data_IF_088188760865
#
_entry.id   IF_088188760865
#
_cell.length_a   1.000
_cell.length_b   1.000
_cell.length_c   1.000
_cell.angle_alpha   90.00
_cell.angle_beta   90.00
_cell.angle_gamma   90.00
#
_symmetry.space_group_name_H-M   'P 1'
#
loop_
_entity.id
_entity.type
_entity.pdbx_description
1 polymer ?
#
# COMPACT_ATOMS: atom_id res chain seq x y z
N UNK A 1 30.01 9.44 1.95
CA UNK A 1 29.34 8.99 3.05
C UNK A 1 28.28 8.20 2.46
N UNK A 2 28.14 7.00 2.61
CA UNK A 2 27.01 6.14 2.05
C UNK A 2 25.68 6.05 2.79
N UNK A 3 24.67 5.99 2.34
CA UNK A 3 22.69 6.62 2.15
C UNK A 3 22.81 6.06 3.62
N UNK A 4 21.86 6.93 4.20
CA UNK A 4 21.55 6.00 5.94
C UNK A 4 20.00 6.69 5.86
N UNK A 5 19.12 5.49 6.46
CA UNK A 5 17.58 5.41 6.29
C UNK A 5 17.10 5.14 7.44
N UNK A 6 16.50 6.07 8.41
CA UNK A 6 16.12 5.86 9.60
C UNK A 6 14.72 4.11 9.38
N UNK A 7 15.01 3.54 10.13
CA UNK A 7 14.29 1.68 9.78
C UNK A 7 13.69 1.65 11.14
N UNK A 8 12.27 1.66 11.02
CA UNK A 8 11.34 1.37 11.85
C UNK A 8 11.95 0.18 12.69
N UNK A 9 11.91 -0.54 12.30
CA UNK A 9 12.28 -2.06 12.45
C UNK A 9 13.37 -2.17 13.77
N UNK A 10 14.35 -1.04 13.51
CA UNK A 10 15.39 -1.33 14.31
C UNK A 10 15.69 0.16 14.88
N UNK A 11 14.63 0.84 14.81
CA UNK A 11 14.36 2.52 15.57
C UNK A 11 15.72 3.32 15.48
N UNK A 12 16.40 3.04 14.20
CA UNK A 12 17.72 3.85 14.31
C UNK A 12 17.89 4.41 12.80
N UNK A 13 18.65 5.13 12.90
CA UNK A 13 19.24 4.94 11.62
C UNK A 13 20.61 4.34 10.88
N UNK A 14 20.21 3.49 9.82
CA UNK A 14 21.09 2.29 9.73
C UNK A 14 21.60 2.65 8.15
N UNK A 15 22.80 2.46 7.95
CA UNK A 15 23.62 2.27 6.67
C UNK A 15 22.14 1.80 5.53
N UNK A 16 22.38 2.02 4.63
CA UNK A 16 21.33 1.45 3.27
C UNK A 16 21.95 0.91 2.48
N UNK A 17 21.56 0.06 2.20
CA UNK A 17 22.10 -1.26 1.49
C UNK A 17 21.38 -2.24 0.62
N UNK A 18 21.33 -2.46 -0.69
CA UNK A 18 20.47 -2.96 -1.16
C UNK A 18 20.49 -4.50 -1.32
N UNK A 19 19.81 -5.41 -1.40
CA UNK A 19 19.65 -6.45 -1.38
C UNK A 19 20.01 -7.15 -2.34
N UNK A 20 20.26 -6.08 -3.72
CA UNK A 20 20.69 -6.67 -4.93
C UNK A 20 21.14 -5.33 -6.04
N UNK A 21 22.35 -5.24 -5.52
CA UNK A 21 23.33 -3.72 -5.95
C UNK A 21 23.43 -4.01 -7.49
N UNK A 22 23.02 -2.85 -8.12
CA UNK A 22 22.76 -1.23 -8.20
C UNK A 22 21.25 -1.50 -7.96
N UNK A 23 20.10 -2.32 -7.97
CA UNK A 23 18.79 -2.43 -8.08
C UNK A 23 17.84 -2.12 -6.91
N UNK A 24 17.27 -1.55 -6.58
CA UNK A 24 16.49 -1.27 -5.61
C UNK A 24 14.93 -1.53 -5.60
N UNK A 25 14.23 -2.23 -4.75
CA UNK A 25 12.86 -2.61 -4.73
C UNK A 25 12.37 -1.53 -3.83
N UNK A 26 11.41 -0.78 -4.07
CA UNK A 26 10.99 0.66 -3.32
C UNK A 26 9.21 -0.23 -3.38
N UNK A 27 8.69 -0.23 -2.09
CA UNK A 27 7.04 -0.45 -2.48
C UNK A 27 6.77 0.53 -1.27
N UNK A 28 5.64 1.34 -1.65
CA UNK A 28 4.66 2.43 -0.75
C UNK A 28 3.39 2.23 -1.17
N UNK A 29 2.53 2.39 0.22
CA UNK A 29 0.70 2.17 0.08
C UNK A 29 0.42 3.18 -0.45
N UNK A 30 -0.26 3.14 -1.21
CA UNK A 30 -0.82 4.11 -2.05
C UNK A 30 -2.60 4.36 -1.58
N UNK A 31 -3.42 4.67 -2.31
CA UNK A 31 -4.32 5.34 -1.94
C UNK A 31 -5.66 4.35 -1.98
N UNK A 32 -6.42 4.67 -0.77
CA UNK A 32 -8.00 3.88 -1.41
C UNK A 32 -8.71 5.22 -1.63
N UNK A 33 -9.22 4.71 -2.91
CA UNK A 33 -10.26 5.56 -4.07
C UNK A 33 -11.67 5.76 -3.99
N UNK A 34 -11.78 6.27 -2.71
CA UNK A 34 -12.94 6.27 -1.91
C UNK A 34 -13.62 7.55 -2.16
N UNK A 35 -12.51 8.43 -1.91
CA UNK A 35 -12.94 10.25 -1.98
C UNK A 35 -11.65 11.00 -2.40
N UNK A 36 -11.50 12.07 -2.10
CA UNK A 36 -10.34 12.94 -2.74
C UNK A 36 -9.09 13.05 -1.72
N UNK A 37 -8.09 13.06 -2.53
CA UNK A 37 -5.74 13.56 -1.63
C UNK A 37 -6.65 14.79 -0.17
N UNK A 38 -6.58 14.32 0.86
CA UNK A 38 -6.66 15.49 1.62
C UNK A 38 -4.59 15.63 1.88
N UNK A 39 -4.14 16.97 2.24
CA UNK A 39 -2.91 17.96 2.65
C UNK A 39 -2.25 16.03 3.21
N UNK A 40 -2.52 15.19 4.23
CA UNK A 40 -1.67 14.32 4.26
C UNK A 40 -1.39 13.30 3.71
N UNK A 41 -2.26 13.01 2.87
CA UNK A 41 -1.66 12.34 1.19
C UNK A 41 -0.08 13.52 0.39
N UNK A 42 -0.51 14.72 0.06
CA UNK A 42 0.56 15.08 -0.52
C UNK A 42 1.64 14.97 0.62
N UNK A 43 1.79 15.53 1.81
CA UNK A 43 3.22 15.21 2.77
C UNK A 43 3.77 13.99 2.59
N UNK A 44 2.57 13.23 2.53
CA UNK A 44 3.38 11.58 2.69
C UNK A 44 4.08 11.22 1.37
N UNK A 45 3.03 11.54 0.18
CA UNK A 45 3.48 10.69 -1.02
C UNK A 45 4.78 11.61 -1.87
N UNK A 46 5.00 13.05 -1.06
CA UNK A 46 6.46 13.49 -1.46
C UNK A 46 7.48 13.31 -0.88
N UNK A 47 7.19 12.79 0.60
CA UNK A 47 8.26 11.87 1.28
C UNK A 47 8.60 10.85 0.23
N UNK A 48 7.83 9.38 -0.22
CA UNK A 48 8.16 8.82 -0.98
C UNK A 48 8.88 9.63 -1.97
N UNK A 49 7.97 10.07 -2.43
CA UNK A 49 9.13 10.42 -3.76
C UNK A 49 10.59 11.75 -3.32
N UNK A 50 11.35 12.15 -2.51
CA UNK A 50 12.01 12.35 -2.18
C UNK A 50 13.00 11.28 -1.96
N UNK A 51 12.42 10.12 -1.56
CA UNK A 51 13.30 9.07 -1.49
C UNK A 51 13.76 8.10 -2.36
N UNK A 52 12.86 8.36 -3.31
CA UNK A 52 13.20 7.30 -4.63
C UNK A 52 14.39 8.65 -5.77
N UNK A 53 13.85 10.04 -5.64
CA UNK A 53 14.76 10.75 -6.19
C UNK A 53 16.09 10.58 -5.74
N UNK A 54 16.47 10.79 -4.34
CA UNK A 54 17.65 10.42 -3.76
C UNK A 54 18.12 9.04 -3.88
N UNK A 55 18.19 7.95 -4.55
CA UNK A 55 17.83 6.71 -5.01
C UNK A 55 18.18 6.77 -6.19
N UNK A 56 17.94 7.47 -6.98
CA UNK A 56 17.87 7.52 -8.19
C UNK A 56 19.05 8.81 -8.57
N UNK A 57 19.36 9.64 -7.85
CA UNK A 57 20.28 10.36 -8.06
C UNK A 57 21.65 9.68 -7.63
N UNK A 58 21.63 9.25 -6.25
CA UNK A 58 22.84 8.44 -6.07
C UNK A 58 23.41 7.15 -6.87
N UNK A 59 22.20 6.84 -8.02
CA UNK A 59 23.00 6.03 -9.20
C UNK A 59 22.13 4.97 -9.27
N UNK A 60 21.36 4.43 -8.13
CA UNK A 60 20.46 2.93 -7.99
C UNK A 60 19.61 3.29 -9.08
N UNK A 61 19.43 1.63 -9.55
CA UNK A 61 18.06 1.32 -10.35
C UNK A 61 16.97 0.82 -9.78
N UNK A 62 15.76 2.09 -9.51
CA UNK A 62 15.00 2.13 -8.34
C UNK A 62 13.83 1.66 -9.53
N UNK A 63 13.17 0.42 -8.97
CA UNK A 63 11.65 -0.10 -9.15
C UNK A 63 10.92 0.25 -7.99
N UNK A 64 9.83 1.26 -8.21
CA UNK A 64 8.79 1.62 -7.20
C UNK A 64 7.35 1.15 -8.03
N UNK A 65 6.86 0.14 -6.75
CA UNK A 65 5.47 -0.18 -6.60
C UNK A 65 4.65 0.59 -5.93
N UNK A 66 3.29 1.00 -6.34
CA UNK A 66 2.76 1.49 -5.25
C UNK A 66 1.07 0.75 -5.35
N UNK A 67 0.47 0.03 -4.15
CA UNK A 67 -0.74 -0.35 -4.78
C UNK A 67 -2.07 0.88 -4.70
N UNK A 68 -3.00 0.45 -4.97
CA UNK A 68 -4.41 1.57 -5.23
C UNK A 68 -5.28 0.19 -4.37
N UNK A 69 -6.06 0.55 -3.34
CA UNK A 69 -6.88 -0.03 -3.16
C UNK A 69 -8.12 0.94 -3.67
N UNK A 70 -9.28 -0.21 -4.70
CA UNK A 70 -10.14 -0.24 -5.58
C UNK A 70 -11.30 -1.42 -5.22
N UNK A 71 -10.98 -2.26 -3.91
CA UNK A 71 -11.97 -2.74 -3.26
C UNK A 71 -11.85 -3.00 -1.74
N UNK A 72 -12.47 -2.70 -1.03
CA UNK A 72 -12.45 -3.12 0.64
C UNK A 72 -12.12 -1.65 1.27
N UNK A 73 -11.64 -2.31 2.83
CA UNK A 73 -10.77 -1.37 3.29
C UNK A 73 -12.35 -1.07 4.46
N UNK A 74 -12.80 -1.76 5.54
CA UNK A 74 -13.91 -1.02 6.12
C UNK A 74 -13.42 -0.05 6.94
N UNK A 75 -14.75 1.11 7.04
CA UNK A 75 -14.53 2.24 7.49
C UNK A 75 -13.92 2.77 9.42
N UNK A 76 -13.69 1.20 9.94
CA UNK A 76 -13.33 1.50 11.47
C UNK A 76 -12.62 0.36 11.48
N UNK A 77 -11.35 0.45 12.49
CA UNK A 77 -10.50 -1.12 12.99
C UNK A 77 -11.26 -1.89 13.85
N UNK A 78 -12.35 -1.75 14.29
CA UNK A 78 -12.99 -2.59 14.90
C UNK A 78 -14.29 -3.16 13.50
N UNK A 79 -14.23 -4.51 13.33
CA UNK A 79 -15.33 -4.74 12.22
C UNK A 79 -16.49 -4.79 12.12
N UNK A 80 -16.99 -3.66 12.61
CA UNK A 80 -18.14 -3.12 12.82
C UNK A 80 -18.18 -1.25 11.65
N UNK A 81 -18.59 -1.61 10.67
CA UNK A 81 -17.83 -0.46 9.74
C UNK A 81 -18.48 -0.41 7.81
N UNK A 82 -19.49 0.09 7.62
CA UNK A 82 -19.69 0.60 6.23
C UNK A 82 -18.04 -0.36 5.27
N UNK A 83 -17.91 -0.44 4.20
CA UNK A 83 -16.59 -0.72 3.34
C UNK A 83 -16.81 1.12 2.74
N UNK A 84 -15.82 1.65 2.99
CA UNK A 84 -15.35 2.73 2.65
C UNK A 84 -15.93 3.16 0.80
N UNK A 85 -15.42 2.03 -0.07
CA UNK A 85 -15.82 2.31 -0.79
C UNK A 85 -17.36 2.58 -1.39
N UNK A 86 -18.21 1.78 -0.41
CA UNK A 86 -19.72 1.14 -0.49
C UNK A 86 -19.92 2.66 0.06
N UNK A 87 -19.64 3.54 0.76
CA UNK A 87 -19.70 4.55 1.38
C UNK A 87 -19.75 5.79 0.31
N UNK A 88 -18.95 5.68 -0.66
CA UNK A 88 -18.40 6.42 -1.73
C UNK A 88 -19.71 6.49 -2.68
N UNK A 89 -19.67 5.20 -2.91
CA UNK A 89 -20.63 4.61 -3.86
C UNK A 89 -22.29 5.26 -3.81
N UNK A 90 -22.31 5.24 -2.38
CA UNK A 90 -23.58 5.69 -1.88
C UNK A 90 -23.72 7.20 -1.56
N UNK A 91 -22.42 7.74 -1.64
CA UNK A 91 -22.46 9.55 -1.57
C UNK A 91 -22.75 9.94 -3.05
N UNK A 92 -22.05 9.24 -4.28
CA UNK A 92 -21.75 9.79 -5.47
C UNK A 92 -23.30 9.25 -6.44
N UNK A 93 -24.07 8.37 -6.08
CA UNK A 93 -24.62 8.00 -6.88
C UNK A 93 -24.68 6.79 -7.97
N UNK A 94 -22.91 6.43 -8.07
CA UNK A 94 -22.49 5.31 -9.19
C UNK A 94 -21.93 3.73 -7.97
N UNK A 95 -21.75 3.30 -9.73
CA UNK A 95 -21.03 2.23 -9.02
C UNK A 95 -19.48 1.99 -8.22
N UNK A 96 -19.37 1.24 -7.26
CA UNK A 96 -17.91 1.26 -6.66
C UNK A 96 -16.99 1.30 -7.44
N UNK A 97 -16.80 0.74 -8.63
CA UNK A 97 -16.05 0.57 -10.01
C UNK A 97 -15.80 2.02 -10.23
N UNK A 98 -17.24 2.68 -10.86
CA UNK A 98 -16.92 4.10 -11.56
C UNK A 98 -16.51 5.29 -10.11
N UNK A 99 -16.47 5.04 -8.58
CA UNK A 99 -15.79 5.90 -7.92
C UNK A 99 -14.65 5.55 -7.89
N UNK A 100 -14.10 4.26 -7.51
CA UNK A 100 -12.81 3.81 -7.60
C UNK A 100 -12.10 4.27 -8.82
N UNK A 101 -12.44 4.04 -10.31
CA UNK A 101 -11.62 4.77 -11.01
C UNK A 101 -12.10 6.14 -11.53
N UNK A 102 -12.76 6.81 -10.49
CA UNK A 102 -12.77 8.73 -10.88
C UNK A 102 -11.90 8.99 -9.58
N UNK A 103 -11.95 8.56 -8.51
CA UNK A 103 -11.04 9.26 -7.66
C UNK A 103 -9.61 8.31 -7.28
N UNK A 104 -9.29 7.53 -8.12
CA UNK A 104 -7.82 6.84 -8.63
C UNK A 104 -7.51 8.23 -9.76
N UNK A 105 -8.23 8.34 -10.85
CA UNK A 105 -7.49 9.60 -11.87
C UNK A 105 -7.31 10.89 -10.95
N UNK A 106 -8.10 11.39 -10.02
CA UNK A 106 -8.15 12.50 -9.33
C UNK A 106 -7.02 12.47 -8.50
N UNK A 107 -7.02 11.54 -7.66
CA UNK A 107 -5.59 11.09 -6.84
C UNK A 107 -4.63 11.45 -7.42
N UNK A 108 -4.08 10.37 -8.71
CA UNK A 108 -2.77 11.12 -9.59
C UNK A 108 -2.75 11.95 -9.80
N UNK A 109 -3.60 13.06 -10.75
CA UNK A 109 -3.68 14.23 -11.40
C UNK A 109 -3.23 15.36 -10.69
N UNK A 110 -3.43 14.76 -8.90
CA UNK A 110 -3.20 15.49 -8.02
C UNK A 110 -1.65 15.60 -7.89
N UNK A 111 -1.51 14.16 -7.40
CA UNK A 111 -0.14 13.80 -7.51
C UNK A 111 1.06 14.26 -8.41
N UNK A 112 0.24 14.35 -9.82
CA UNK A 112 1.05 15.18 -10.90
C UNK A 112 1.27 16.62 -10.92
N UNK A 113 0.26 17.16 -10.15
CA UNK A 113 0.64 18.86 -9.96
C UNK A 113 1.37 18.91 -8.61
N UNK A 114 1.71 17.89 -7.84
CA UNK A 114 2.87 18.27 -6.76
C UNK A 114 3.91 17.80 -7.41
N UNK A 115 4.13 17.68 -8.47
CA UNK A 115 5.58 16.70 -9.23
C UNK A 115 6.00 15.76 -8.07
N UNK A 116 5.38 14.90 -7.99
CA UNK A 116 5.72 13.46 -7.19
C UNK A 116 6.08 12.72 -8.45
N UNK A 117 6.79 11.92 -8.96
CA UNK A 117 7.35 10.40 -9.74
C UNK A 117 6.23 9.50 -9.96
N UNK A 118 5.13 9.09 -10.99
CA UNK A 118 4.58 7.91 -10.96
C UNK A 118 5.20 7.02 -10.89
N UNK A 119 4.83 5.93 -10.05
CA UNK A 119 5.62 4.53 -9.65
C UNK A 119 5.12 3.96 -11.03
N UNK A 120 6.46 2.54 -11.14
CA UNK A 120 6.40 2.40 -12.53
C UNK A 120 5.66 1.11 -12.12
N UNK A 121 4.96 0.47 -11.13
CA UNK A 121 4.27 -0.53 -11.27
C UNK A 121 2.79 0.07 -10.07
N UNK A 122 1.88 -0.08 -11.04
CA UNK A 122 0.58 0.44 -9.96
C UNK A 122 -0.50 -1.03 -10.27
N UNK A 123 -0.36 -1.51 -8.75
CA UNK A 123 -1.38 -2.86 -8.25
C UNK A 123 -2.23 -2.67 -7.63
N UNK A 124 -3.34 -2.82 -8.56
CA UNK A 124 -4.65 -2.71 -7.99
C UNK A 124 -5.45 -3.74 -7.02
N UNK A 125 -5.98 -3.65 -6.12
CA UNK A 125 -5.85 -4.50 -5.29
C UNK A 125 -7.19 -5.80 -5.65
N UNK A 126 -8.04 -5.22 -6.96
CA UNK A 126 -9.32 -6.05 -7.84
C UNK A 126 -8.46 -6.92 -9.16
N UNK A 127 -7.30 -6.34 -9.38
CA UNK A 127 -6.00 -7.41 -10.41
C UNK A 127 -5.56 -8.22 -9.29
N UNK A 128 -5.35 -8.37 -8.41
CA UNK A 128 -4.47 -9.30 -7.46
C UNK A 128 -5.11 -10.36 -6.74
N UNK A 129 -6.42 -10.27 -6.75
CA UNK A 129 -7.45 -11.27 -5.84
C UNK A 129 -6.76 -12.69 -6.09
N UNK A 130 -6.67 -13.72 -7.25
CA UNK A 130 -6.17 -14.84 -7.35
C UNK A 130 -4.84 -14.78 -6.67
N UNK A 131 -3.68 -13.72 -6.61
CA UNK A 131 -2.70 -13.50 -5.74
C UNK A 131 -2.82 -13.50 -4.21
N UNK A 132 -3.71 -12.14 -4.03
CA UNK A 132 -4.37 -13.31 -2.82
C UNK A 132 -4.96 -13.61 -1.86
N UNK A 133 -5.81 -14.95 -2.90
CA UNK A 133 -6.30 -16.20 -2.54
C UNK A 133 -5.28 -17.31 -2.22
N UNK A 134 -4.59 -17.41 -3.12
CA UNK A 134 -3.17 -18.10 -3.16
C UNK A 134 -2.23 -18.04 -2.27
N UNK A 135 -1.88 -16.78 -1.76
CA UNK A 135 -1.32 -16.44 -0.25
C UNK A 135 -2.20 -16.75 1.00
N UNK A 136 -3.41 -16.58 0.89
CA UNK A 136 -4.23 -17.08 1.91
C UNK A 136 -4.38 -18.56 2.19
N UNK A 137 -4.75 -18.97 1.44
CA UNK A 137 -4.18 -20.74 1.00
C UNK A 137 -2.97 -21.34 1.52
N UNK A 138 -2.25 -20.62 1.18
CA UNK A 138 -0.44 -21.13 1.63
C UNK A 138 -0.28 -20.58 3.42
N UNK A 139 -1.22 -19.60 3.86
CA UNK A 139 -0.79 -19.33 5.35
C UNK A 139 -1.81 -20.36 5.93
N UNK A 140 -3.08 -20.57 5.21
CA UNK A 140 -4.18 -21.63 6.16
C UNK A 140 -3.26 -23.15 6.24
N UNK A 141 -2.37 -23.42 4.86
CA UNK A 141 -1.92 -24.58 4.87
C UNK A 141 -0.60 -24.70 5.74
N UNK A 142 0.01 -23.82 5.97
CA UNK A 142 1.31 -23.78 7.05
C UNK A 142 0.65 -23.38 8.50
N UNK A 143 -0.79 -23.82 8.80
CA UNK A 143 -1.11 -23.45 10.16
C UNK A 143 -1.56 -22.21 10.78
N UNK A 144 -0.97 -21.08 10.07
CA UNK A 144 -0.72 -19.39 10.33
C UNK A 144 -2.28 -18.99 10.10
N UNK A 145 -3.19 -19.31 9.52
CA UNK A 145 -4.79 -19.07 9.00
C UNK A 145 -5.46 -20.26 9.66
N UNK A 146 -7.16 -19.52 10.09
CA UNK A 146 -7.94 -20.27 10.31
C UNK A 146 -9.11 -20.08 9.54
N UNK A 147 -10.31 -20.52 9.09
CA UNK A 147 -11.45 -20.38 8.58
C UNK A 147 -12.84 -20.11 9.37
N UNK A 148 -13.35 -19.62 9.65
CA UNK A 148 -14.89 -19.35 10.17
C UNK A 148 -16.24 -19.14 9.43
N UNK A 149 -17.15 -19.02 9.82
CA UNK A 149 -18.30 -19.43 8.82
C UNK A 149 -18.53 -17.46 7.89
N UNK A 150 -17.73 -17.01 8.86
CA UNK A 150 -17.54 -15.44 7.89
C UNK A 150 -16.46 -15.32 7.15
N UNK A 151 -15.36 -15.56 7.29
CA UNK A 151 -14.17 -15.24 6.34
C UNK A 151 -13.08 -16.32 7.34
N UNK A 152 -11.62 -15.86 6.74
CA UNK A 152 -10.68 -16.90 6.70
C UNK A 152 -9.88 -15.45 7.93
N UNK A 153 -9.12 -15.71 9.09
CA UNK A 153 -8.20 -15.07 9.96
C UNK A 153 -6.46 -15.66 10.16
N UNK A 154 -5.88 -14.62 10.32
CA UNK A 154 -4.65 -14.78 10.53
C UNK A 154 -4.69 -15.02 12.03
N UNK A 155 -3.54 -16.28 12.53
CA UNK A 155 -3.36 -16.44 13.66
C UNK A 155 -1.72 -15.53 14.16
N UNK A 156 -2.63 -14.54 14.84
CA UNK A 156 -1.40 -13.82 15.43
C UNK A 156 -0.53 -14.59 16.94
N UNK A 157 -1.12 -15.55 17.56
CA UNK A 157 -0.60 -16.46 18.07
C UNK A 157 0.97 -17.03 17.95
N UNK A 158 0.57 -17.71 16.75
CA UNK A 158 1.13 -18.66 15.58
C UNK A 158 2.50 -17.68 15.23
N UNK A 159 2.45 -16.54 15.04
CA UNK A 159 3.64 -15.60 14.89
C UNK A 159 4.49 -14.62 15.38
N UNK A 160 5.55 -15.53 16.11
CA UNK A 160 6.21 -14.96 17.83
C UNK A 160 6.98 -13.69 17.40
N UNK A 161 7.11 -13.11 15.94
CA UNK A 161 7.38 -11.66 15.77
C UNK A 161 6.45 -10.62 15.77
N UNK A 162 4.79 -11.15 15.98
CA UNK A 162 3.65 -9.64 15.92
C UNK A 162 4.39 -8.46 16.70
N UNK A 163 4.19 -7.64 16.12
CA UNK A 163 3.83 -6.33 17.13
C UNK A 163 5.44 -5.91 16.84
N UNK A 164 6.29 -6.53 16.14
CA UNK A 164 7.55 -6.44 15.99
C UNK A 164 8.37 -4.89 15.66
N UNK A 165 7.38 -4.33 14.67
CA UNK A 165 7.53 -3.09 13.57
C UNK A 165 7.01 -1.70 14.71
#
# INVERSE_FOLDING_TARGET
>A
MPLQIYNSLSKKTDNFTPVHPPRVGLYTCGATVYDYAHIGHGRKYVGDDIIRRTLVWLGYNVTHVQNVTDVGHLVSDNDEGEDKMEKGAAKTGKTVWDVAKFFMNDFYASMDLLNIMRPHIICRATEHIPDQIALIETLVAKGYGYETPEAVYFDVSKFSKYGSL
#
